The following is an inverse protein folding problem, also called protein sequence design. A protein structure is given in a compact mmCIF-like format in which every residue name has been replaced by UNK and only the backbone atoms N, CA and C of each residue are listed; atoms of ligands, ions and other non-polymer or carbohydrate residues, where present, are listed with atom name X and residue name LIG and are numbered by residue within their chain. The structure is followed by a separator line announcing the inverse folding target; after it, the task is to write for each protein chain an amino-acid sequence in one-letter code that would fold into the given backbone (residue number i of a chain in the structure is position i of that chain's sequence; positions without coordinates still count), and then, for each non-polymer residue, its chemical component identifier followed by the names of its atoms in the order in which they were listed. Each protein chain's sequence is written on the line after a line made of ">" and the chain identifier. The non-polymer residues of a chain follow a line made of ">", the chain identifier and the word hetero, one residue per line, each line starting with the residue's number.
data_IF_983622806287
#
_entry.id   IF_983622806287
#
_cell.length_a   1.000
_cell.length_b   1.000
_cell.length_c   1.000
_cell.angle_alpha   90.00
_cell.angle_beta   90.00
_cell.angle_gamma   90.00
#
_symmetry.space_group_name_H-M   'P 1'
#
loop_
_entity.id
_entity.type
_entity.pdbx_description
1 polymer ?
#
# COMPACT_ATOMS: atom_id res chain seq x y z
N UNK A 1 8.63 -15.40 13.98
CA UNK A 1 9.97 -15.24 13.48
C UNK A 1 10.43 -13.94 13.41
N UNK A 2 12.13 -14.26 13.74
CA UNK A 2 12.81 -13.29 14.21
C UNK A 2 12.84 -11.81 12.86
N UNK A 3 12.63 -12.12 11.97
CA UNK A 3 12.07 -10.99 10.99
C UNK A 3 11.03 -9.97 11.15
N UNK A 4 10.03 -10.01 11.84
CA UNK A 4 9.55 -9.75 12.64
C UNK A 4 9.64 -9.15 13.92
N UNK A 5 10.15 -9.27 14.41
CA UNK A 5 10.70 -8.25 16.17
C UNK A 5 11.16 -7.03 15.59
N UNK A 6 11.36 -6.21 14.97
CA UNK A 6 11.81 -5.20 14.83
C UNK A 6 10.43 -4.17 14.61
N UNK A 7 9.81 -5.04 13.95
CA UNK A 7 8.17 -4.55 13.48
C UNK A 7 7.39 -3.62 14.53
N UNK A 8 7.30 -5.01 15.72
CA UNK A 8 6.83 -5.30 16.78
C UNK A 8 7.19 -4.70 18.08
N UNK A 9 8.52 -4.28 17.89
CA UNK A 9 9.25 -3.37 18.95
C UNK A 9 8.96 -1.91 18.62
N UNK A 10 8.73 -1.75 17.55
CA UNK A 10 8.59 -0.26 16.90
C UNK A 10 9.39 0.61 16.60
N UNK A 11 9.36 1.58 15.89
CA UNK A 11 10.43 3.00 16.66
C UNK A 11 11.21 2.99 18.09
N UNK A 12 11.86 3.19 18.62
CA UNK A 12 12.48 3.06 19.81
C UNK A 12 11.62 2.71 20.77
N UNK A 13 11.09 1.65 20.69
CA UNK A 13 10.90 0.23 21.10
C UNK A 13 9.17 0.55 22.02
N UNK A 14 8.35 2.26 21.18
CA UNK A 14 7.02 2.80 21.63
C UNK A 14 6.14 1.35 21.83
N UNK A 15 6.15 0.63 20.86
CA UNK A 15 4.96 -0.44 20.37
C UNK A 15 5.23 -1.35 21.46
N UNK A 16 6.11 -2.10 21.81
CA UNK A 16 6.38 -2.82 22.90
C UNK A 16 6.14 -2.57 24.18
N UNK A 17 6.98 -0.85 24.48
CA UNK A 17 6.05 -0.67 25.68
C UNK A 17 4.75 -0.43 25.81
N UNK A 18 3.85 0.27 24.93
CA UNK A 18 2.49 0.20 25.04
C UNK A 18 2.03 -1.05 25.18
N UNK A 19 2.37 -2.44 24.72
CA UNK A 19 1.60 -3.32 24.89
C UNK A 19 2.15 -4.12 26.78
N UNK A 20 3.39 -3.84 26.77
CA UNK A 20 3.97 -3.71 28.15
C UNK A 20 2.98 -3.31 29.20
N UNK A 21 2.52 -1.91 28.63
CA UNK A 21 1.71 -0.83 30.13
C UNK A 21 0.10 -1.70 29.85
N UNK A 22 -0.12 -1.93 28.45
CA UNK A 22 -1.63 -2.46 28.20
C UNK A 22 -1.97 -3.73 29.07
N UNK A 23 -0.90 -5.20 29.54
CA UNK A 23 -1.39 -6.22 29.65
C UNK A 23 -0.38 -6.23 31.40
N UNK A 24 0.27 -4.92 30.94
CA UNK A 24 1.09 -5.06 32.45
C UNK A 24 2.25 -6.50 32.73
N UNK A 25 2.84 -6.74 31.78
CA UNK A 25 3.46 -7.59 31.42
C UNK A 25 5.33 -7.25 31.13
N UNK A 26 6.26 -8.30 31.38
CA UNK A 26 7.65 -7.52 31.03
C UNK A 26 7.50 -8.62 29.90
N UNK A 27 8.13 -7.95 28.42
CA UNK A 27 8.64 -8.80 27.35
C UNK A 27 9.83 -8.81 26.74
N UNK A 28 10.72 -9.77 27.12
CA UNK A 28 12.17 -9.81 26.72
C UNK A 28 12.19 -10.57 24.94
N UNK A 29 13.14 -9.69 24.42
CA UNK A 29 13.64 -10.41 23.15
C UNK A 29 14.96 -10.78 23.15
N UNK A 30 14.94 -12.19 22.21
CA UNK A 30 16.33 -13.03 21.84
C UNK A 30 17.48 -11.65 21.72
N UNK A 31 18.44 -11.74 22.21
CA UNK A 31 19.68 -10.78 21.30
C UNK A 31 20.23 -11.76 20.24
N UNK A 32 20.69 -11.19 19.03
CA UNK A 32 21.28 -11.60 18.31
C UNK A 32 22.71 -12.69 18.55
N UNK A 33 22.59 -13.04 19.80
CA UNK A 33 24.10 -13.95 20.32
C UNK A 33 23.44 -15.41 20.66
N UNK A 34 22.12 -14.75 21.08
CA UNK A 34 21.27 -16.25 21.48
C UNK A 34 21.03 -16.82 20.64
N UNK A 35 21.20 -19.02 21.01
CA UNK A 35 20.73 -19.34 20.28
C UNK A 35 19.62 -19.87 19.63
N UNK A 36 18.67 -18.75 20.11
CA UNK A 36 16.99 -19.50 19.48
C UNK A 36 16.54 -17.80 19.37
N UNK A 37 16.59 -17.40 18.19
CA UNK A 37 16.56 -16.04 17.82
C UNK A 37 14.68 -15.66 17.88
N UNK A 38 13.92 -16.68 17.46
CA UNK A 38 12.53 -16.76 17.50
C UNK A 38 12.28 -16.88 18.97
N UNK A 39 12.74 -17.24 19.82
CA UNK A 39 12.16 -17.07 21.40
C UNK A 39 11.92 -15.80 22.13
N UNK A 40 10.90 -15.54 21.76
CA UNK A 40 10.63 -14.17 23.04
C UNK A 40 9.90 -14.80 24.32
N UNK A 41 10.44 -14.22 25.39
CA UNK A 41 10.26 -14.25 27.15
C UNK A 41 8.93 -13.16 27.82
N UNK A 42 7.88 -13.89 27.81
CA UNK A 42 6.94 -13.08 28.39
C UNK A 42 6.59 -13.52 29.81
N UNK A 43 6.75 -12.17 30.75
CA UNK A 43 6.68 -12.48 32.53
C UNK A 43 5.65 -11.96 33.19
N UNK A 44 4.63 -12.39 33.68
CA UNK A 44 3.82 -11.35 34.40
C UNK A 44 2.50 -12.09 34.82
N UNK A 45 1.09 -11.60 35.03
CA UNK A 45 0.08 -12.52 35.41
C UNK A 45 -0.04 -13.53 34.08
N UNK A 46 -0.56 -14.62 34.45
CA UNK A 46 -1.35 -16.31 33.55
C UNK A 46 -2.43 -15.55 32.36
N UNK A 47 -3.13 -14.72 32.72
CA UNK A 47 -4.16 -14.45 32.33
C UNK A 47 -3.47 -13.23 30.93
N UNK A 48 -2.98 -12.28 32.05
CA UNK A 48 -2.34 -11.08 31.35
C UNK A 48 -1.49 -11.84 29.95
N UNK A 49 -0.29 -12.75 30.25
CA UNK A 49 0.28 -13.55 29.31
C UNK A 49 0.06 -13.66 28.06
N UNK A 50 -1.46 -14.56 28.34
CA UNK A 50 -2.27 -15.13 27.11
C UNK A 50 -2.74 -14.37 26.48
N UNK A 51 -3.18 -13.10 26.84
CA UNK A 51 -4.12 -11.98 26.32
C UNK A 51 -2.98 -11.19 25.49
N UNK A 52 -1.70 -11.45 26.32
CA UNK A 52 -0.60 -10.48 25.38
C UNK A 52 0.07 -11.41 23.88
N UNK A 53 0.01 -12.45 24.25
CA UNK A 53 0.71 -13.20 23.59
C UNK A 53 -0.69 -13.53 21.91
N UNK A 54 -2.04 -13.40 22.28
CA UNK A 54 -2.81 -13.23 21.49
C UNK A 54 -2.31 -11.83 20.19
N UNK A 55 -2.30 -10.52 21.18
CA UNK A 55 -2.03 -9.80 20.67
C UNK A 55 -0.66 -9.59 19.77
N UNK A 56 0.13 -10.16 20.05
CA UNK A 56 1.69 -10.57 19.39
C UNK A 56 1.14 -11.12 18.27
N UNK A 57 0.30 -12.08 17.98
CA UNK A 57 0.16 -13.30 17.07
C UNK A 57 -0.51 -12.55 15.91
N UNK A 58 -1.68 -11.44 16.65
CA UNK A 58 -1.83 -10.98 15.67
C UNK A 58 -1.35 -9.67 15.09
N UNK A 59 -0.65 -9.08 15.40
CA UNK A 59 0.59 -8.09 14.79
C UNK A 59 1.84 -8.82 13.99
N UNK A 60 1.86 -10.17 14.19
CA UNK A 60 2.65 -10.56 13.72
C UNK A 60 1.90 -11.18 12.19
N UNK A 61 0.74 -11.62 12.42
CA UNK A 61 -0.54 -11.86 10.80
C UNK A 61 -0.39 -10.63 9.69
N UNK A 62 -0.77 -9.68 10.87
CA UNK A 62 -0.60 -8.05 10.14
C UNK A 62 0.01 -7.75 9.23
N UNK A 63 1.09 -8.01 10.11
CA UNK A 63 2.56 -7.32 9.04
C UNK A 63 3.02 -8.68 8.08
N UNK A 64 3.05 -9.88 8.22
CA UNK A 64 3.30 -11.00 7.10
C UNK A 64 2.34 -10.23 5.53
N UNK A 65 1.22 -10.10 6.41
CA UNK A 65 0.21 -9.55 5.14
C UNK A 65 0.57 -8.13 4.58
N UNK A 66 1.06 -6.92 5.10
CA UNK A 66 1.27 -5.97 4.66
C UNK A 66 2.94 -6.09 4.05
N UNK A 67 3.81 -7.34 4.32
CA UNK A 67 4.83 -7.36 3.59
C UNK A 67 4.62 -7.67 2.15
N UNK A 68 3.24 -9.14 2.46
CA UNK A 68 3.21 -9.58 0.72
C UNK A 68 2.78 -8.61 -0.10
N UNK A 69 1.16 -7.59 0.49
CA UNK A 69 0.87 -6.99 -0.30
C UNK A 69 2.11 -5.78 -0.83
N UNK A 70 2.86 -5.31 -0.12
CA UNK A 70 4.17 -4.54 -0.73
C UNK A 70 5.04 -5.04 -1.56
N UNK A 71 4.76 -6.65 -1.66
CA UNK A 71 5.92 -7.08 -2.22
C UNK A 71 5.24 -7.76 -3.76
N UNK A 72 3.63 -7.93 -3.58
CA UNK A 72 2.79 -7.92 -4.60
C UNK A 72 2.67 -6.54 -5.46
N UNK A 73 2.15 -5.41 -4.81
CA UNK A 73 2.40 -4.26 -5.16
C UNK A 73 3.48 -4.01 -6.09
N UNK A 74 4.47 -3.86 -5.03
CA UNK A 74 6.08 -4.08 -6.17
C UNK A 74 6.41 -4.68 -7.12
N UNK A 75 5.93 -5.73 -7.39
CA UNK A 75 6.07 -6.21 -8.74
C UNK A 75 4.96 -5.55 -9.99
N UNK A 76 3.61 -5.01 -9.56
CA UNK A 76 3.18 -4.28 -10.47
C UNK A 76 3.59 -2.60 -10.91
N UNK A 77 4.54 -2.47 -9.79
CA UNK A 77 4.59 -1.11 -9.90
C UNK A 77 6.18 -1.01 -10.89
N UNK A 78 6.91 -2.47 -11.13
CA UNK A 78 8.32 -2.30 -11.61
C UNK A 78 7.91 -2.87 -13.19
N UNK A 79 8.55 -1.24 -13.98
CA UNK A 79 7.98 -1.56 -15.73
C UNK A 79 8.85 -2.77 -15.99
N UNK A 80 8.32 -3.28 -16.89
CA UNK A 80 9.21 -4.43 -17.10
C UNK A 80 10.10 -4.54 -17.61
N UNK A 81 11.07 -5.36 -17.21
CA UNK A 81 12.82 -5.07 -18.28
C UNK A 81 12.93 -4.59 -19.54
N UNK A 82 11.62 -5.17 -20.22
CA UNK A 82 11.45 -4.48 -21.46
C UNK A 82 11.22 -2.79 -21.81
N UNK A 83 10.48 -2.08 -20.99
CA UNK A 83 10.23 -1.15 -20.60
C UNK A 83 11.28 -0.21 -20.35
N UNK A 84 12.96 -0.84 -19.20
CA UNK A 84 13.92 -0.73 -18.60
C UNK A 84 14.43 0.18 -19.89
N UNK A 85 14.95 -1.26 -20.71
CA UNK A 85 16.01 -0.72 -21.77
C UNK A 85 15.65 0.64 -22.67
N UNK A 86 14.11 0.31 -23.00
CA UNK A 86 13.81 1.64 -24.06
C UNK A 86 14.04 3.02 -23.32
N UNK A 87 13.92 3.69 -22.19
CA UNK A 87 14.26 4.53 -21.69
C UNK A 87 15.64 5.03 -21.26
N UNK A 88 16.55 4.00 -21.65
CA UNK A 88 17.80 4.80 -21.71
C UNK A 88 18.69 4.66 -22.43
N UNK A 89 18.03 4.58 -23.89
CA UNK A 89 18.55 5.28 -24.99
C UNK A 89 18.40 6.23 -25.33
N UNK A 90 19.17 6.86 -25.38
CA UNK A 90 19.01 8.67 -25.63
C UNK A 90 18.73 9.40 -27.10
N UNK A 91 18.63 8.42 -27.87
CA UNK A 91 18.76 8.29 -29.07
C UNK A 91 16.99 8.31 -30.02
N UNK A 92 16.35 8.04 -29.43
CA UNK A 92 14.88 7.48 -29.48
C UNK A 92 14.20 9.38 -29.29
N UNK A 93 14.38 9.47 -30.59
CA UNK A 93 12.70 11.38 -30.12
C UNK A 93 11.57 10.36 -29.74
N UNK A 94 11.15 10.42 -29.03
CA UNK A 94 10.08 10.10 -27.88
C UNK A 94 8.50 9.89 -28.91
N UNK A 95 7.75 9.61 -28.74
CA UNK A 95 6.44 9.34 -29.37
C UNK A 95 5.71 9.90 -28.00
N UNK A 96 5.15 11.60 -28.21
CA UNK A 96 4.59 12.42 -27.14
C UNK A 96 2.76 12.31 -27.42
N UNK A 97 2.29 11.30 -26.62
CA UNK A 97 0.96 11.31 -26.75
C UNK A 97 0.27 13.01 -26.32
N UNK A 98 0.07 14.01 -27.24
CA UNK A 98 -0.68 15.10 -26.18
C UNK A 98 -2.63 15.22 -26.59
N UNK A 99 -2.82 15.65 -25.88
CA UNK A 99 -4.68 15.66 -25.57
C UNK A 99 -5.08 13.91 -25.46
N UNK A 100 -4.74 13.76 -24.77
CA UNK A 100 -5.21 12.40 -24.17
C UNK A 100 -6.78 12.75 -23.36
N UNK A 101 -7.40 11.94 -23.06
CA UNK A 101 -8.92 12.36 -22.06
C UNK A 101 -8.12 12.61 -20.93
N UNK A 102 -7.22 11.96 -20.06
CA UNK A 102 -7.06 12.13 -19.00
C UNK A 102 -5.79 13.14 -18.68
N UNK A 103 -5.34 14.22 -19.44
CA UNK A 103 -4.38 15.17 -19.56
C UNK A 103 -5.32 16.16 -19.10
N UNK A 104 -6.13 16.34 -19.36
CA UNK A 104 -7.45 17.21 -18.89
C UNK A 104 -8.34 16.92 -17.81
N UNK A 105 -8.14 17.27 -16.50
CA UNK A 105 -9.03 17.02 -15.17
C UNK A 105 -9.91 17.48 -16.08
N UNK A 106 -11.28 16.79 -15.64
CA UNK A 106 -12.69 17.84 -16.04
C UNK A 106 -12.91 18.69 -15.23
N UNK A 107 -13.21 19.45 -15.60
CA UNK A 107 -13.38 20.99 -15.09
C UNK A 107 -14.69 20.47 -13.54
N UNK A 108 -14.28 20.20 -12.41
CA UNK A 108 -14.84 19.77 -11.18
C UNK A 108 -16.35 20.83 -10.61
N UNK A 109 -16.25 22.27 -11.15
CA UNK A 109 -17.21 23.28 -10.91
C UNK A 109 -18.65 23.19 -12.30
N UNK A 110 -18.80 22.47 -12.94
CA UNK A 110 -19.35 21.93 -14.62
C UNK A 110 -20.88 21.13 -13.93
N UNK A 111 -21.73 21.64 -13.91
CA UNK A 111 -22.78 21.23 -13.54
C UNK A 111 -23.21 19.98 -14.34
N UNK A 112 -22.69 20.12 -15.81
CA UNK A 112 -22.67 19.19 -17.12
C UNK A 112 -22.01 17.90 -16.86
N UNK A 113 -21.14 18.03 -16.51
CA UNK A 113 -20.29 17.00 -16.21
C UNK A 113 -20.19 16.09 -14.78
N UNK A 114 -20.40 16.50 -13.97
CA UNK A 114 -20.92 16.11 -12.56
C UNK A 114 -22.36 16.48 -12.35
N UNK A 115 -23.58 15.66 -12.66
CA UNK A 115 -24.73 16.16 -11.96
C UNK A 115 -24.78 16.06 -10.45
N UNK A 116 -25.08 17.13 -9.51
CA UNK A 116 -25.68 17.30 -8.44
C UNK A 116 -26.67 16.15 -7.95
N UNK A 117 -26.31 15.44 -7.02
CA UNK A 117 -27.21 14.28 -6.50
C UNK A 117 -28.17 15.31 -5.65
N UNK A 118 -30.11 15.57 -6.73
CA UNK A 118 -30.46 16.51 -6.07
C UNK A 118 -31.65 17.29 -7.17
N UNK A 119 -30.99 17.37 -8.10
CA UNK A 119 -31.73 17.81 -9.80
C UNK A 119 -31.78 16.84 -10.86
N UNK A 120 -32.99 17.13 -11.44
CA UNK A 120 -33.39 16.60 -12.13
C UNK A 120 -32.36 16.32 -13.23
N UNK A 121 -32.83 14.83 -13.94
CA UNK A 121 -31.36 14.18 -14.84
C UNK A 121 -31.57 14.79 -16.64
N UNK A 122 -30.68 16.01 -16.81
CA UNK A 122 -30.29 16.08 -18.46
C UNK A 122 -29.44 14.96 -18.51
N UNK A 123 -30.04 14.23 -19.87
CA UNK A 123 -29.29 13.30 -20.01
C UNK A 123 -27.99 13.95 -20.67
N UNK A 124 -26.78 12.40 -20.34
CA UNK A 124 -25.38 13.09 -20.81
C UNK A 124 -25.01 13.07 -22.57
N UNK A 125 -24.82 14.13 -22.75
CA UNK A 125 -24.11 14.14 -24.59
C UNK A 125 -22.40 12.83 -24.12
N UNK A 126 -22.95 11.99 -24.95
CA UNK A 126 -21.70 11.00 -24.95
C UNK A 126 -20.23 11.44 -26.00
N UNK A 127 -19.67 11.94 -25.07
CA UNK A 127 -18.62 12.40 -26.31
C UNK A 127 -17.96 11.38 -26.51
N UNK A 128 -17.61 10.13 -27.32
CA UNK A 128 -17.07 9.04 -27.25
C UNK A 128 -15.58 9.52 -27.14
N UNK A 129 -14.99 9.40 -26.26
CA UNK A 129 -13.76 9.59 -25.81
C UNK A 129 -12.62 8.03 -25.99
N UNK A 130 -13.06 7.18 -26.77
CA UNK A 130 -12.55 6.07 -27.03
C UNK A 130 -12.99 4.76 -28.09
N UNK A 131 -13.09 6.03 -29.21
CA UNK A 131 -13.29 5.52 -30.83
C UNK A 131 -12.53 6.25 -31.53
N UNK A 132 -12.27 5.74 -32.84
CA UNK A 132 -11.75 6.27 -34.13
C UNK A 132 -12.14 7.40 -34.90
N UNK A 133 -11.47 8.49 -35.00
CA UNK A 133 -12.09 9.76 -35.35
C UNK A 133 -11.54 9.43 -37.02
N UNK A 134 -12.44 8.73 -37.70
CA UNK A 134 -12.57 8.66 -38.99
C UNK A 134 -12.71 10.12 -39.71
N UNK A 135 -11.30 10.97 -40.01
CA UNK A 135 -11.38 11.86 -40.55
C UNK A 135 -11.62 11.94 -42.44
N UNK A 136 -12.56 12.44 -42.50
CA UNK A 136 -13.02 12.78 -43.94
C UNK A 136 -12.27 13.62 -44.63
N UNK A 137 -12.04 12.50 -46.14
CA UNK A 137 -11.25 13.53 -46.80
C UNK A 137 -11.88 13.65 -48.09
N UNK A 138 -11.91 15.41 -48.45
CA UNK A 138 -12.26 16.41 -49.32
C UNK A 138 -13.79 17.02 -49.63
#
# INVERSE_FOLDING_TARGET
>A
DHRVHPRIIGQRGRNVKKIMEMYKVDIRFPRQTDNDPDLILISGDEDNCMDCKDELLNLEEEYLQDVIDKEMMGQYERPSKYEEEKRSNPKSTGFVVAGAPWDRPPDTSSTEDFPSMGASTVAPKVNTAWGSNRLGKR
#
